data_IF_377668002938
#
_entry.id   IF_377668002938
#
_cell.length_a   1.000
_cell.length_b   1.000
_cell.length_c   1.000
_cell.angle_alpha   90.00
_cell.angle_beta   90.00
_cell.angle_gamma   90.00
#
_symmetry.space_group_name_H-M   'P 1'
#
loop_
_entity.id
_entity.type
_entity.pdbx_description
1 polymer ?
#
# COMPACT_ATOMS: atom_id res chain seq x y z
N UNK A 1 8.25 5.86 31.66
CA UNK A 1 8.00 6.09 30.42
C UNK A 1 8.71 4.89 30.04
N UNK A 2 8.01 4.02 30.56
CA UNK A 2 8.27 2.25 29.79
C UNK A 2 7.60 2.50 28.19
N UNK A 3 7.01 2.92 27.88
CA UNK A 3 6.47 2.84 26.41
C UNK A 3 6.78 4.24 25.58
N UNK A 4 7.89 5.02 25.69
CA UNK A 4 8.60 5.21 24.72
C UNK A 4 9.48 4.78 24.56
N UNK A 5 9.73 4.74 22.52
CA UNK A 5 11.05 4.23 22.11
C UNK A 5 11.80 5.30 21.30
N UNK A 6 13.08 5.31 20.65
CA UNK A 6 13.51 6.19 20.12
C UNK A 6 13.60 5.31 19.22
N UNK A 7 13.20 6.05 17.46
CA UNK A 7 14.34 5.52 16.56
C UNK A 7 15.10 6.32 15.95
N UNK A 8 16.33 5.45 15.68
CA UNK A 8 17.75 5.87 15.38
C UNK A 8 18.19 5.42 13.71
N UNK A 9 17.51 6.57 13.30
CA UNK A 9 18.22 6.42 12.13
C UNK A 9 19.18 7.39 11.30
N UNK A 10 20.51 6.39 11.33
CA UNK A 10 21.52 7.41 10.84
C UNK A 10 21.80 8.58 9.65
N UNK A 11 21.22 9.00 8.98
CA UNK A 11 20.47 10.05 8.14
C UNK A 11 19.39 11.07 8.92
N UNK A 12 18.79 10.67 9.82
CA UNK A 12 18.18 11.65 10.49
C UNK A 12 18.96 13.05 11.19
N UNK A 13 18.37 14.07 11.04
CA UNK A 13 18.95 15.23 11.89
C UNK A 13 18.35 15.42 12.66
N UNK A 14 18.57 14.81 14.07
CA UNK A 14 17.97 15.18 15.49
C UNK A 14 16.97 13.81 16.27
N UNK A 15 16.27 13.92 16.78
CA UNK A 15 15.28 12.81 17.32
C UNK A 15 14.01 12.61 16.81
N UNK A 16 13.39 11.14 16.97
CA UNK A 16 11.85 11.09 16.91
C UNK A 16 11.53 10.27 18.03
N UNK A 17 11.23 10.91 18.73
CA UNK A 17 9.92 10.11 20.04
C UNK A 17 8.81 9.81 19.74
N UNK A 18 8.71 8.22 19.86
CA UNK A 18 7.25 7.49 19.62
C UNK A 18 6.82 7.64 21.01
N UNK A 19 5.67 7.39 21.20
CA UNK A 19 5.04 7.54 22.71
C UNK A 19 3.71 5.85 22.11
N UNK A 20 3.43 5.22 22.71
CA UNK A 20 2.40 4.08 22.67
C UNK A 20 1.29 4.00 23.80
N UNK A 21 -0.06 4.63 23.55
CA UNK A 21 -0.87 4.73 24.59
C UNK A 21 -1.98 2.89 24.19
N UNK A 22 -1.30 2.15 24.88
CA UNK A 22 -1.89 0.57 24.70
C UNK A 22 -3.28 0.59 24.54
N UNK A 23 -3.83 1.34 25.59
CA UNK A 23 -5.31 1.33 25.89
C UNK A 23 -6.07 1.87 24.89
N UNK A 24 -5.56 2.91 24.33
CA UNK A 24 -6.51 3.54 23.09
C UNK A 24 -5.73 3.43 21.41
N UNK A 25 -4.49 2.65 21.42
CA UNK A 25 -4.53 2.44 20.19
C UNK A 25 -3.40 2.76 19.70
N UNK A 26 -3.34 4.33 20.26
CA UNK A 26 -2.38 5.54 19.69
C UNK A 26 -1.38 5.93 19.76
N UNK A 27 -0.61 6.25 18.83
CA UNK A 27 0.75 6.74 18.87
C UNK A 27 1.03 7.81 18.70
N UNK A 28 1.90 8.78 19.48
CA UNK A 28 2.22 10.14 18.96
C UNK A 28 3.64 10.46 19.03
N UNK A 29 4.34 10.91 18.06
CA UNK A 29 5.01 11.45 17.56
C UNK A 29 5.87 12.99 18.20
N UNK A 30 6.69 12.55 18.42
CA UNK A 30 7.46 14.37 19.17
C UNK A 30 9.04 14.33 18.21
N UNK A 31 8.79 15.40 17.51
CA UNK A 31 10.16 15.42 16.24
C UNK A 31 10.84 16.76 16.99
N UNK A 32 12.54 16.45 17.23
CA UNK A 32 13.25 17.61 17.83
C UNK A 32 14.66 17.56 16.63
N UNK A 33 14.67 18.29 15.67
CA UNK A 33 15.24 18.59 14.57
C UNK A 33 15.35 19.43 13.46
N UNK A 34 15.83 19.62 12.79
CA UNK A 34 15.71 20.69 11.59
C UNK A 34 15.20 20.09 10.48
N UNK A 35 14.55 18.68 9.78
CA UNK A 35 14.04 17.98 8.86
C UNK A 35 12.48 18.80 8.84
N UNK A 36 12.55 18.95 7.80
CA UNK A 36 10.65 18.94 7.68
C UNK A 36 9.94 17.31 7.18
N UNK A 37 8.98 17.00 8.16
CA UNK A 37 8.38 15.55 7.90
C UNK A 37 6.79 15.82 7.68
N UNK A 38 6.56 15.21 6.58
CA UNK A 38 5.05 15.24 6.54
C UNK A 38 4.43 13.74 7.00
N UNK A 39 3.01 13.95 7.58
CA UNK A 39 2.43 12.84 7.53
C UNK A 39 1.18 12.57 6.73
N UNK A 40 0.58 12.16 6.01
CA UNK A 40 -0.43 11.86 5.65
C UNK A 40 -0.85 13.02 4.86
N UNK A 41 0.01 14.14 4.07
CA UNK A 41 -0.27 14.95 3.73
C UNK A 41 0.16 15.79 4.50
N UNK A 42 0.14 16.15 5.63
CA UNK A 42 0.42 17.33 7.23
C UNK A 42 1.63 17.38 7.41
N UNK A 43 2.43 18.56 7.46
CA UNK A 43 3.18 18.96 8.12
C UNK A 43 3.27 18.64 9.61
N UNK A 44 4.24 17.86 9.94
CA UNK A 44 4.16 17.49 11.34
C UNK A 44 4.61 19.01 12.14
N UNK A 45 4.12 19.24 13.23
CA UNK A 45 4.96 20.57 14.10
C UNK A 45 5.79 19.96 15.39
N UNK A 46 6.91 20.22 14.82
CA UNK A 46 8.14 20.28 15.80
C UNK A 46 7.93 20.64 17.48
N UNK A 47 7.10 21.40 17.59
CA UNK A 47 6.59 22.34 18.74
C UNK A 47 5.94 21.36 19.46
N UNK A 48 4.66 20.60 18.66
CA UNK A 48 3.61 19.63 19.09
C UNK A 48 3.68 18.11 19.26
N UNK A 49 3.50 17.03 20.20
CA UNK A 49 3.20 15.92 19.54
C UNK A 49 2.03 15.68 18.19
N UNK A 50 2.50 15.23 17.55
CA UNK A 50 1.64 14.39 16.07
C UNK A 50 0.86 13.30 16.78
N UNK A 51 -0.12 13.12 16.54
CA UNK A 51 -1.13 11.33 16.14
C UNK A 51 -0.73 10.81 15.11
N UNK A 52 -0.24 9.83 15.01
CA UNK A 52 0.03 8.82 14.16
C UNK A 52 -0.73 7.82 14.15
N UNK A 53 -1.81 7.77 13.12
CA UNK A 53 -2.68 6.80 12.50
C UNK A 53 -2.02 5.75 12.31
N UNK A 54 -3.16 4.37 11.89
CA UNK A 54 -2.93 3.33 11.41
C UNK A 54 -2.74 3.79 10.03
N UNK A 55 -1.73 2.99 9.40
CA UNK A 55 -1.26 3.27 7.99
C UNK A 55 -0.40 4.87 7.42
N UNK A 56 -0.05 5.39 8.61
CA UNK A 56 0.31 6.55 8.47
C UNK A 56 1.87 6.40 7.76
N UNK A 57 2.64 7.19 7.28
CA UNK A 57 3.60 7.12 6.38
C UNK A 57 4.62 8.54 6.71
N UNK A 58 5.35 8.60 7.24
CA UNK A 58 6.43 9.27 7.46
C UNK A 58 7.50 10.24 6.68
N UNK A 59 7.31 10.99 6.22
CA UNK A 59 8.12 11.44 4.39
C UNK A 59 9.01 12.46 4.94
N UNK A 60 10.29 12.44 4.33
CA UNK A 60 11.25 13.65 4.75
C UNK A 60 11.76 14.02 3.30
N UNK A 61 12.16 14.94 2.73
CA UNK A 61 12.53 15.08 1.67
C UNK A 61 14.44 14.03 1.25
N UNK A 62 14.89 13.82 2.71
CA UNK A 62 16.27 13.51 2.92
C UNK A 62 16.54 11.79 3.55
N UNK A 63 15.21 11.17 3.62
CA UNK A 63 15.38 10.03 4.63
C UNK A 63 14.08 8.96 3.44
N UNK A 64 14.45 7.68 3.56
CA UNK A 64 13.34 6.73 3.29
C UNK A 64 12.37 6.89 4.41
N UNK A 65 10.86 7.20 3.39
CA UNK A 65 9.61 6.55 4.34
C UNK A 65 9.54 6.15 5.33
N UNK A 66 9.21 6.23 6.14
CA UNK A 66 9.19 5.79 7.83
C UNK A 66 7.97 5.38 7.87
N UNK A 67 7.32 4.06 7.62
CA UNK A 67 6.13 3.79 7.30
C UNK A 67 5.21 3.13 9.07
N UNK A 68 4.42 3.26 9.36
CA UNK A 68 3.65 3.02 10.39
C UNK A 68 4.10 1.96 11.09
N UNK A 69 4.30 0.71 10.39
CA UNK A 69 4.71 -0.35 10.62
C UNK A 69 6.08 -0.73 11.25
N UNK A 70 6.43 0.22 10.96
CA UNK A 70 8.85 0.45 11.29
C UNK A 70 8.31 0.87 12.43
N UNK A 71 7.31 2.22 12.81
CA UNK A 71 7.34 2.63 14.05
C UNK A 71 6.33 1.67 15.17
N UNK A 72 5.75 0.99 15.02
CA UNK A 72 5.01 0.16 16.14
C UNK A 72 5.65 -1.31 16.27
N UNK A 73 7.03 -1.43 15.31
CA UNK A 73 7.38 -2.82 15.29
C UNK A 73 8.20 -3.03 17.01
N UNK A 74 8.67 -1.73 17.41
CA UNK A 74 9.35 -2.05 18.74
C UNK A 74 8.72 -1.79 20.02
N UNK A 75 7.01 -1.73 20.00
CA UNK A 75 6.09 -1.67 20.93
C UNK A 75 4.90 -2.82 21.08
N UNK A 76 5.17 -3.53 20.19
CA UNK A 76 4.68 -5.01 19.82
C UNK A 76 5.36 -6.00 20.22
N UNK A 77 5.10 -7.00 21.33
CA UNK A 77 5.77 -8.02 21.01
C UNK A 77 5.68 -8.69 19.56
N UNK A 78 7.08 -9.79 19.83
CA UNK A 78 7.23 -10.56 18.33
C UNK A 78 6.23 -11.13 17.80
N UNK A 79 4.93 -11.46 18.70
CA UNK A 79 3.69 -11.90 18.18
C UNK A 79 2.82 -10.99 17.65
N UNK A 80 2.25 -9.93 18.08
CA UNK A 80 1.62 -8.40 18.28
C UNK A 80 2.28 -8.04 16.55
N UNK A 81 3.69 -7.45 16.78
CA UNK A 81 3.89 -6.99 15.43
C UNK A 81 3.57 -7.19 13.79
N UNK A 82 3.38 -8.22 13.45
CA UNK A 82 3.23 -9.04 12.43
C UNK A 82 1.36 -9.60 12.19
N UNK A 83 0.68 -9.22 12.96
CA UNK A 83 -0.79 -10.10 12.81
C UNK A 83 -1.08 -8.92 12.05
N UNK A 84 -1.24 -8.37 10.87
CA UNK A 84 -2.44 -7.90 9.91
C UNK A 84 -3.33 -9.75 9.66
N UNK A 85 -4.29 -8.86 9.78
CA UNK A 85 -5.41 -9.97 9.56
C UNK A 85 -6.61 -9.27 8.86
N UNK A 86 -6.70 -10.00 7.61
CA UNK A 86 -7.77 -10.24 6.66
C UNK A 86 -9.13 -10.39 6.50
N UNK A 87 -10.38 -10.43 7.37
CA UNK A 87 -11.16 -11.09 7.55
C UNK A 87 -12.62 -11.02 7.10
N UNK A 88 -13.30 -11.80 6.33
CA UNK A 88 -14.47 -11.89 5.51
C UNK A 88 -15.15 -12.40 5.67
N UNK A 89 -16.52 -12.39 6.07
CA UNK A 89 -17.86 -11.98 6.62
C UNK A 89 -19.09 -12.15 6.26
N UNK A 90 -19.53 -13.22 5.82
CA UNK A 90 -21.02 -13.66 5.23
C UNK A 90 -21.46 -12.32 4.48
N UNK A 91 -20.06 -12.85 3.56
CA UNK A 91 -20.42 -11.70 1.73
C UNK A 91 -21.09 -13.05 1.22
N UNK A 92 -22.39 -12.05 0.51
CA UNK A 92 -22.73 -12.36 -0.15
C UNK A 92 -22.94 -10.83 -1.27
N UNK A 93 -22.84 -11.13 -2.69
CA UNK A 93 -23.25 -10.02 -3.57
C UNK A 93 -24.02 -10.33 -5.19
N UNK A 94 -25.07 -9.44 -4.98
CA UNK A 94 -26.13 -9.55 -5.60
C UNK A 94 -25.52 -8.55 -7.11
N UNK A 95 -25.80 -8.90 -8.73
CA UNK A 95 -25.16 -7.97 -9.47
C UNK A 95 -26.79 -6.99 -9.65
N UNK A 96 -26.44 -6.15 -10.34
CA UNK A 96 -27.82 -5.32 -10.69
C UNK A 96 -29.08 -6.03 -11.55
N UNK A 97 -28.77 -6.88 -12.03
CA UNK A 97 -29.98 -7.71 -12.94
C UNK A 97 -30.42 -9.20 -12.07
N UNK A 98 -29.76 -8.71 -10.53
CA UNK A 98 -30.88 -9.88 -9.36
C UNK A 98 -29.76 -11.48 -9.55
N UNK A 99 -28.86 -10.82 -10.06
CA UNK A 99 -27.90 -12.56 -10.50
C UNK A 99 -27.35 -12.58 -9.47
N UNK A 100 -27.31 -13.81 -8.57
CA UNK A 100 -25.92 -13.51 -7.15
C UNK A 100 -24.34 -14.45 -7.94
N UNK A 101 -24.03 -13.28 -7.66
CA UNK A 101 -22.57 -13.32 -7.95
C UNK A 101 -21.72 -13.96 -6.46
N UNK A 102 -21.87 -13.79 -5.36
CA UNK A 102 -21.15 -14.63 -4.28
C UNK A 102 -22.31 -15.11 -3.05
N UNK A 103 -22.02 -15.88 -2.85
CA UNK A 103 -22.69 -16.34 -1.98
C UNK A 103 -22.09 -16.52 -0.24
N UNK A 104 -22.41 -16.28 0.81
CA UNK A 104 -22.25 -16.91 1.76
C UNK A 104 -20.59 -17.32 2.21
N UNK A 105 -19.75 -15.86 1.79
CA UNK A 105 -18.51 -16.51 1.51
C UNK A 105 -17.56 -15.91 3.40
N UNK A 106 -17.38 -16.66 3.68
CA UNK A 106 -16.03 -16.68 4.55
C UNK A 106 -14.67 -17.11 4.95
N UNK A 107 -13.78 -16.29 5.63
CA UNK A 107 -12.42 -16.76 5.57
C UNK A 107 -11.49 -15.39 6.42
N UNK A 108 -10.49 -15.89 6.90
CA UNK A 108 -9.79 -15.34 7.44
C UNK A 108 -8.14 -15.80 6.49
N UNK A 109 -7.47 -14.58 6.66
CA UNK A 109 -5.82 -14.43 5.72
C UNK A 109 -5.21 -13.82 6.83
N UNK A 110 -3.83 -14.40 7.18
CA UNK A 110 -2.94 -13.40 8.25
C UNK A 110 -1.80 -12.73 7.24
N UNK A 111 -1.08 -12.15 7.90
CA UNK A 111 -0.43 -11.50 7.19
C UNK A 111 0.88 -12.41 6.90
N UNK A 112 1.88 -12.77 6.06
CA UNK A 112 2.87 -13.64 5.43
C UNK A 112 2.50 -14.45 4.73
N UNK A 113 0.80 -14.49 4.70
CA UNK A 113 0.51 -15.61 4.36
C UNK A 113 -0.02 -15.46 2.20
N UNK A 114 0.58 -16.30 1.49
CA UNK A 114 -0.01 -16.52 0.44
C UNK A 114 -1.21 -17.44 -0.12
N UNK A 115 -2.32 -16.42 -0.72
CA UNK A 115 -3.79 -17.18 -0.23
C UNK A 115 -4.27 -17.27 -1.79
N UNK A 116 -4.29 -18.26 -2.62
CA UNK A 116 -4.59 -18.59 -3.80
C UNK A 116 -6.10 -18.87 -3.96
N UNK A 117 -6.85 -18.19 -4.81
CA UNK A 117 -8.14 -18.42 -5.44
C UNK A 117 -8.19 -18.95 -6.74
N UNK A 118 -9.13 -20.29 -6.44
CA UNK A 118 -9.14 -20.64 -7.36
C UNK A 118 -10.88 -21.57 -7.74
N UNK A 119 -11.14 -21.40 -9.04
CA UNK A 119 -12.33 -21.91 -9.75
C UNK A 119 -12.59 -21.85 -11.19
N UNK A 120 -13.30 -22.53 -11.46
CA UNK A 120 -13.78 -22.61 -12.92
C UNK A 120 -14.48 -20.82 -13.97
N UNK A 121 -14.52 -20.91 -14.89
CA UNK A 121 -14.58 -19.71 -15.78
C UNK A 121 -16.33 -19.07 -15.48
N UNK A 122 -16.33 -17.88 -14.75
CA UNK A 122 -17.87 -17.67 -14.24
C UNK A 122 -18.12 -17.77 -12.65
N UNK A 123 -17.18 -18.70 -11.69
CA UNK A 123 -17.26 -19.13 -10.83
C UNK A 123 -16.92 -17.90 -9.63
N UNK A 124 -17.22 -16.72 -10.06
CA UNK A 124 -17.34 -15.54 -9.10
C UNK A 124 -15.92 -14.86 -8.41
N UNK A 125 -14.67 -15.35 -9.11
CA UNK A 125 -13.74 -14.86 -8.77
C UNK A 125 -12.76 -13.63 -8.71
N UNK A 126 -13.01 -12.93 -10.05
CA UNK A 126 -13.31 -11.59 -10.11
C UNK A 126 -13.66 -10.77 -9.25
N UNK A 127 -14.84 -11.26 -9.30
CA UNK A 127 -16.38 -10.52 -7.93
C UNK A 127 -16.04 -10.40 -6.74
N UNK A 128 -15.35 -11.29 -6.34
CA UNK A 128 -14.58 -11.66 -4.86
C UNK A 128 -13.63 -10.66 -5.03
N UNK A 129 -12.58 -10.83 -5.29
CA UNK A 129 -11.50 -9.88 -5.41
C UNK A 129 -11.43 -8.56 -5.56
N UNK A 130 -12.45 -7.69 -6.43
CA UNK A 130 -13.51 -6.45 -6.57
C UNK A 130 -13.74 -6.47 -5.41
N UNK A 131 -14.90 -7.08 -4.64
CA UNK A 131 -14.90 -7.12 -3.15
C UNK A 131 -14.31 -6.77 -2.03
N UNK A 132 -13.15 -7.95 -2.32
CA UNK A 132 -11.71 -7.67 -1.28
C UNK A 132 -11.34 -6.47 -1.22
N UNK A 133 -11.13 -5.68 -2.50
CA UNK A 133 -9.95 -4.41 -2.79
C UNK A 133 -10.75 -3.63 -2.54
N UNK A 134 -12.41 -3.65 -2.19
CA UNK A 134 -13.04 -1.97 -1.59
C UNK A 134 -13.35 -1.64 -3.32
N UNK A 135 -13.62 -2.14 -4.29
CA UNK A 135 -14.05 -2.32 -5.58
C UNK A 135 -15.13 -1.63 -5.49
N UNK A 136 -15.96 -3.29 -4.81
CA UNK A 136 -17.58 -3.47 -5.25
C UNK A 136 -17.55 -4.08 -3.90
N UNK A 137 -18.50 -2.94 -3.28
CA UNK A 137 -19.73 -3.17 -2.09
C UNK A 137 -20.47 -4.27 -2.10
N UNK A 138 -20.17 -5.48 -1.14
CA UNK A 138 -21.36 -6.34 -0.57
C UNK A 138 -22.28 -5.90 -0.58
N UNK A 139 -23.51 -6.97 -0.63
CA UNK A 139 -24.95 -6.68 -1.04
C UNK A 139 -25.15 -7.07 0.79
N UNK A 140 -24.37 -8.27 1.18
CA UNK A 140 -24.46 -8.38 2.68
C UNK A 140 -23.02 -8.71 2.84
N UNK A 141 -22.83 -8.62 4.54
CA UNK A 141 -21.51 -9.02 5.00
C UNK A 141 -20.18 -7.79 4.99
N UNK A 142 -19.32 -8.05 5.64
CA UNK A 142 -18.24 -7.56 5.96
C UNK A 142 -17.08 -7.47 5.07
N UNK A 143 -16.07 -7.08 4.99
CA UNK A 143 -15.05 -7.41 4.86
C UNK A 143 -13.93 -6.19 5.92
N UNK A 144 -12.69 -7.18 6.86
CA UNK A 144 -12.53 -6.15 7.67
C UNK A 144 -11.10 -6.41 7.89
N UNK A 145 -10.13 -5.31 8.12
CA UNK A 145 -8.69 -5.35 8.15
C UNK A 145 -8.88 -4.61 9.69
N UNK A 146 -7.80 -5.49 10.54
CA UNK A 146 -7.96 -6.01 11.82
C UNK A 146 -9.00 -5.28 12.26
N UNK A 147 -10.06 -6.00 12.09
CA UNK A 147 -11.49 -5.58 12.92
C UNK A 147 -12.21 -4.57 12.17
N UNK A 148 -11.38 -3.97 11.15
CA UNK A 148 -12.11 -2.70 10.99
C UNK A 148 -12.69 -2.82 9.34
N UNK A 149 -14.17 -2.15 8.95
CA UNK A 149 -14.24 -2.41 7.88
C UNK A 149 -13.61 -1.38 6.90
N UNK A 150 -13.42 -2.10 6.01
CA UNK A 150 -13.10 -1.58 4.79
C UNK A 150 -13.83 -0.72 3.74
N UNK A 151 -15.29 -0.82 4.19
CA UNK A 151 -15.91 0.51 3.65
C UNK A 151 -16.64 1.33 4.59
N UNK A 152 -16.04 1.42 5.83
CA UNK A 152 -16.15 2.39 6.30
C UNK A 152 -14.95 3.39 6.53
N UNK A 153 -15.10 4.65 5.79
CA UNK A 153 -13.96 5.42 5.66
C UNK A 153 -13.35 5.19 4.96
N UNK A 154 -12.03 5.53 4.38
CA UNK A 154 -11.03 5.59 3.50
C UNK A 154 -9.68 4.74 4.05
N UNK A 155 -10.76 3.83 4.33
CA UNK A 155 -9.55 2.55 5.08
C UNK A 155 -8.72 1.46 4.08
N UNK A 156 -9.49 1.10 2.89
CA UNK A 156 -8.89 0.81 1.82
C UNK A 156 -7.52 1.60 1.60
N UNK A 157 -7.76 2.58 0.94
CA UNK A 157 -7.14 3.71 0.30
C UNK A 157 -5.18 3.84 0.99
N UNK A 158 -4.59 3.04 -0.27
CA UNK A 158 -2.96 3.23 0.21
C UNK A 158 -2.69 1.64 1.36
N UNK A 159 -3.51 1.04 0.99
CA UNK A 159 -3.49 -0.21 2.53
C UNK A 159 -3.40 -1.60 1.36
N UNK A 160 -4.72 -1.10 0.40
CA UNK A 160 -4.80 -2.68 -0.88
C UNK A 160 -3.89 -2.15 -1.67
N UNK A 161 -3.67 -3.43 -2.47
CA UNK A 161 -2.65 -2.76 -3.68
C UNK A 161 -3.60 -3.55 -4.75
N UNK A 162 -4.03 -3.26 -5.98
CA UNK A 162 -4.59 -4.17 -7.08
C UNK A 162 -4.19 -4.35 -7.95
N UNK A 163 -3.67 -5.48 -8.44
CA UNK A 163 -3.13 -5.68 -9.91
C UNK A 163 -4.30 -6.31 -10.72
N UNK A 164 -4.76 -5.32 -11.89
CA UNK A 164 -5.83 -5.61 -12.22
C UNK A 164 -5.11 -6.64 -13.74
N UNK A 165 -6.01 -7.45 -14.56
CA UNK A 165 -5.65 -8.39 -15.20
C UNK A 165 -5.60 -7.59 -16.33
N UNK A 166 -6.01 -6.55 -17.31
CA UNK A 166 -5.46 -5.38 -18.21
C UNK A 166 -4.49 -4.73 -17.72
N UNK A 167 -3.75 -4.75 -18.25
CA UNK A 167 -2.40 -3.58 -17.50
C UNK A 167 -3.37 -2.12 -18.29
N UNK A 168 -2.39 -1.66 -17.51
CA UNK A 168 -2.98 0.03 -17.18
C UNK A 168 -1.69 1.07 -17.58
N UNK A 169 -1.07 0.34 -18.51
CA UNK A 169 0.10 0.72 -19.48
C UNK A 169 0.31 1.90 -19.92
N UNK A 170 1.00 2.73 -20.07
CA UNK A 170 1.07 4.42 -20.86
C UNK A 170 2.15 3.66 -22.42
N UNK A 171 1.22 3.23 -23.97
CA UNK A 171 2.20 2.56 -24.54
C UNK A 171 3.06 3.98 -24.70
N UNK A 172 2.97 4.81 -25.45
CA UNK A 172 4.14 5.49 -25.92
C UNK A 172 4.82 6.36 -24.78
N UNK A 173 5.15 6.00 -23.69
CA UNK A 173 6.04 6.04 -22.47
C UNK A 173 6.41 4.97 -22.24
N UNK A 174 8.54 5.12 -22.02
CA UNK A 174 8.97 4.53 -21.76
C UNK A 174 8.27 3.41 -20.25
N UNK A 175 9.45 2.30 -19.81
CA UNK A 175 9.33 1.69 -18.78
C UNK A 175 9.38 2.00 -17.59
N UNK A 176 10.10 2.84 -17.25
CA UNK A 176 11.05 4.49 -16.31
C UNK A 176 9.85 5.43 -16.85
N UNK A 177 9.15 5.95 -17.85
CA UNK A 177 8.55 7.04 -17.53
C UNK A 177 7.21 6.36 -16.87
N UNK A 178 6.90 5.43 -17.60
CA UNK A 178 5.07 4.64 -16.87
C UNK A 178 4.97 4.86 -15.03
N UNK A 179 6.85 4.11 -14.54
CA UNK A 179 6.55 4.46 -13.36
C UNK A 179 6.62 5.63 -12.49
N UNK A 180 7.76 6.31 -13.24
CA UNK A 180 7.83 7.87 -13.08
C UNK A 180 6.59 8.86 -12.96
N UNK A 181 5.66 8.90 -14.06
CA UNK A 181 4.07 9.70 -13.73
C UNK A 181 3.49 8.90 -12.93
N UNK A 182 3.24 8.14 -12.58
CA UNK A 182 2.46 7.24 -11.56
C UNK A 182 3.03 7.40 -10.22
N UNK A 183 4.15 7.30 -9.91
CA UNK A 183 4.91 7.73 -8.63
C UNK A 183 4.50 9.32 -8.40
N UNK A 184 4.81 10.35 -9.31
CA UNK A 184 4.53 11.68 -9.12
C UNK A 184 2.99 11.66 -8.86
N UNK A 185 2.34 11.39 -9.53
CA UNK A 185 0.61 11.54 -9.17
C UNK A 185 0.37 10.94 -7.98
N UNK A 186 0.68 9.79 -7.30
CA UNK A 186 0.72 9.32 -5.94
C UNK A 186 0.96 10.17 -4.80
N UNK A 187 2.27 10.96 -5.10
CA UNK A 187 3.19 11.01 -3.95
C UNK A 187 3.21 12.42 -4.69
N UNK A 188 2.55 13.65 -4.91
CA UNK A 188 3.29 14.81 -5.50
C UNK A 188 4.08 15.89 -5.33
N UNK A 189 4.18 15.58 -3.73
CA UNK A 189 5.00 16.48 -2.86
C UNK A 189 6.71 16.22 -2.92
N UNK A 190 6.78 14.50 -3.48
CA UNK A 190 8.18 14.34 -3.44
C UNK A 190 8.56 15.29 -4.35
N UNK A 191 9.96 15.50 -3.81
CA UNK A 191 11.35 16.08 -4.86
C UNK A 191 11.35 14.78 -6.31
N UNK A 192 12.07 15.63 -7.15
CA UNK A 192 12.17 14.61 -8.70
C UNK A 192 13.33 13.38 -8.37
N UNK A 193 14.11 14.01 -7.28
CA UNK A 193 15.11 12.89 -7.20
C UNK A 193 14.63 12.17 -6.05
N UNK A 194 13.93 11.87 -5.35
CA UNK A 194 13.42 10.82 -4.21
C UNK A 194 12.36 9.97 -5.58
N UNK A 195 11.63 10.54 -5.93
CA UNK A 195 10.93 10.08 -7.02
C UNK A 195 11.77 9.28 -8.16
N UNK A 196 12.83 9.29 -8.53
CA UNK A 196 14.31 8.79 -9.19
C UNK A 196 14.73 7.64 -8.74
N UNK A 197 14.65 7.40 -7.34
CA UNK A 197 15.23 6.57 -6.63
C UNK A 197 14.45 5.37 -6.40
N UNK A 198 13.11 5.84 -5.80
CA UNK A 198 12.24 5.27 -5.61
C UNK A 198 11.73 4.19 -7.34
N UNK A 199 11.94 4.68 -8.22
CA UNK A 199 11.44 4.27 -9.42
C UNK A 199 12.35 3.06 -9.90
N UNK A 200 13.66 3.45 -10.12
CA UNK A 200 14.68 2.47 -9.91
C UNK A 200 14.87 1.62 -9.09
N UNK A 201 14.68 1.72 -7.49
CA UNK A 201 14.51 0.45 -6.69
C UNK A 201 13.40 -0.46 -7.41
N UNK A 202 12.49 0.21 -7.72
CA UNK A 202 11.04 -1.05 -8.25
C UNK A 202 11.82 -1.13 -9.91
N UNK A 203 12.63 -0.49 -10.36
CA UNK A 203 12.85 -1.47 -11.61
C UNK A 203 14.14 -2.51 -11.69
N UNK A 204 14.73 -2.31 -10.53
CA UNK A 204 16.16 -3.54 -10.20
C UNK A 204 15.00 -4.41 -9.50
N UNK A 205 14.75 -3.97 -8.68
CA UNK A 205 13.51 -5.32 -7.79
C UNK A 205 13.06 -6.53 -9.02
N UNK A 206 11.85 -5.53 -10.17
CA UNK A 206 11.66 -5.85 -11.16
C UNK A 206 12.60 -6.86 -12.29
N UNK A 207 13.73 -6.44 -12.50
CA UNK A 207 14.66 -7.27 -13.04
C UNK A 207 14.21 -6.35 -14.52
N UNK A 208 14.16 -4.73 -14.60
CA UNK A 208 13.16 -4.04 -15.50
C UNK A 208 14.20 -3.05 -16.29
N UNK A 209 15.46 -2.79 -15.12
CA UNK A 209 16.65 -1.42 -15.62
C UNK A 209 16.79 -1.33 -16.96
N UNK A 210 17.42 -2.82 -17.50
CA UNK A 210 17.85 -2.80 -19.06
C UNK A 210 17.11 -2.46 -19.99
N UNK A 211 15.61 -2.39 -19.65
CA UNK A 211 15.02 -1.83 -20.81
C UNK A 211 14.24 -0.66 -20.24
N UNK A 212 14.59 0.12 -19.15
CA UNK A 212 13.87 1.03 -18.39
C UNK A 212 13.57 2.76 -19.64
N UNK A 213 14.41 2.46 -20.68
CA UNK A 213 13.97 3.76 -21.61
C UNK A 213 13.20 3.59 -23.09
N UNK A 214 13.02 1.73 -23.26
CA UNK A 214 12.19 1.42 -24.27
C UNK A 214 10.61 1.90 -23.53
N UNK A 215 10.23 2.27 -24.88
CA UNK A 215 8.61 2.35 -25.04
C UNK A 215 8.07 1.23 -24.71
N UNK A 216 6.94 1.48 -24.23
CA UNK A 216 5.81 0.03 -23.73
C UNK A 216 5.22 -0.51 -25.01
N UNK A 217 5.15 0.54 -26.20
CA UNK A 217 4.03 -0.25 -27.31
C UNK A 217 3.10 -0.61 -27.03
N UNK A 218 2.40 -0.75 -28.52
CA UNK A 218 0.57 -1.10 -27.96
C UNK A 218 1.15 -2.72 -27.73
N UNK A 219 -0.23 -3.55 -27.42
CA UNK A 219 -0.70 -4.51 -27.40
C UNK A 219 -0.47 -5.45 -29.12
N UNK A 220 -0.37 -4.74 -29.65
CA UNK A 220 -0.25 -5.05 -31.73
C UNK A 220 1.75 -5.22 -31.97
N UNK A 221 2.28 -4.30 -31.38
CA UNK A 221 3.34 -3.35 -31.88
C UNK A 221 4.12 -3.98 -30.25
N UNK A 222 4.47 -4.89 -30.10
CA UNK A 222 4.86 -4.88 -28.88
C UNK A 222 6.57 -4.85 -29.02
N UNK A 223 7.17 -3.79 -28.52
CA UNK A 223 8.68 -3.44 -28.28
C UNK A 223 8.88 -4.23 -26.41
N UNK A 224 8.33 -4.38 -25.84
CA UNK A 224 8.65 -5.24 -24.41
C UNK A 224 7.82 -6.12 -24.69
N UNK A 225 8.42 -7.48 -23.59
CA UNK A 225 7.28 -8.62 -24.04
C UNK A 225 6.55 -8.62 -22.93
N UNK A 226 5.56 -10.03 -23.14
CA UNK A 226 4.40 -9.92 -22.28
C UNK A 226 4.44 -10.19 -20.39
N UNK A 227 5.98 -10.96 -20.56
CA UNK A 227 6.01 -10.93 -18.54
C UNK A 227 6.78 -9.47 -18.16
N UNK A 228 7.29 -8.92 -19.11
CA UNK A 228 8.20 -7.46 -18.85
C UNK A 228 6.94 -6.65 -18.73
N UNK A 229 5.57 -6.56 -19.53
CA UNK A 229 4.67 -5.69 -19.19
C UNK A 229 3.67 -6.19 -17.82
N UNK A 230 3.82 -7.40 -17.91
CA UNK A 230 3.23 -8.19 -16.72
C UNK A 230 3.93 -7.59 -15.07
N UNK A 231 5.40 -7.57 -15.53
CA UNK A 231 6.26 -7.18 -13.93
C UNK A 231 5.95 -5.63 -14.31
N UNK A 232 5.95 -4.73 -14.87
CA UNK A 232 5.67 -3.35 -15.19
C UNK A 232 4.27 -2.98 -14.61
N UNK A 233 3.29 -3.25 -14.66
CA UNK A 233 1.92 -3.65 -14.15
C UNK A 233 2.21 -3.64 -12.79
N UNK A 234 2.84 -4.61 -12.11
CA UNK A 234 2.80 -4.93 -10.97
C UNK A 234 3.74 -3.59 -10.28
N UNK A 235 4.49 -2.67 -10.82
CA UNK A 235 5.83 -2.07 -10.32
C UNK A 235 4.62 -0.76 -10.33
N UNK A 236 3.43 -0.66 -11.19
CA UNK A 236 2.53 0.82 -10.79
C UNK A 236 2.02 0.54 -9.59
N UNK A 237 1.72 -0.48 -9.23
CA UNK A 237 0.90 -0.75 -7.59
C UNK A 237 2.22 -0.79 -6.53
N UNK A 238 3.60 -1.14 -6.83
CA UNK A 238 4.63 -1.60 -5.84
C UNK A 238 5.02 -0.04 -5.33
N UNK A 239 4.93 0.87 -6.50
CA UNK A 239 5.58 1.68 -6.29
C UNK A 239 5.12 2.95 -5.16
N UNK A 240 3.16 2.71 -4.62
CA UNK A 240 2.36 2.92 -3.84
C UNK A 240 2.85 2.00 -2.31
N UNK A 241 3.81 1.34 -2.46
CA UNK A 241 3.57 0.51 -1.37
C UNK A 241 2.57 0.19 -0.67
N UNK A 242 2.14 -0.79 -1.14
CA UNK A 242 0.63 -1.37 -0.42
C UNK A 242 1.17 -2.37 1.07
N UNK A 243 -0.03 -2.13 1.79
CA UNK A 243 0.28 -3.53 2.89
C UNK A 243 0.10 -4.41 2.54
N UNK A 244 -1.09 -4.72 1.62
CA UNK A 244 -1.42 -5.60 1.12
C UNK A 244 -1.71 -6.08 -0.18
#
# INVERSE_FOLDING_TARGET
LRNAHQLLHDDLDGMMVFLYLKDAGIFFLSYRGTDSFIANGQPIDSSRAAVITQGAVLRCSRLKPIYYRDIIRPFLSANEADTFQFTVRNIDFIFSNGKQGLHNINFTINSGNLTGIMGGSGAGKSTLLNVLNGSMQPSKGEVLINGKNIYEGNIAEGLIGNIPQDDLLIEELSVYQNLFYNTKLCFGELTVDVINTKVLDVLDSLGLMEIKDLKVGSVLNKTISGGQRKRLNIGLELVREPSI
#
